data_IF_254594680553
#
_entry.id   IF_254594680553
#
_cell.length_a   1.000
_cell.length_b   1.000
_cell.length_c   1.000
_cell.angle_alpha   90.00
_cell.angle_beta   90.00
_cell.angle_gamma   90.00
#
_symmetry.space_group_name_H-M   'P 1'
#
loop_
_entity.id
_entity.type
_entity.pdbx_description
1 polymer ?
#
# COMPACT_ATOMS: atom_id res chain seq x y z
N UNK A 1 32.81 32.32 -6.74
CA UNK A 1 32.15 30.60 -8.09
C UNK A 1 30.78 30.81 -7.00
N UNK A 2 30.00 31.38 -8.09
CA UNK A 2 28.39 31.31 -7.74
C UNK A 2 27.75 29.50 -8.58
N UNK A 3 27.76 28.62 -7.59
CA UNK A 3 27.06 27.56 -7.87
C UNK A 3 25.62 27.34 -7.59
N UNK A 4 25.33 27.21 -8.42
CA UNK A 4 23.27 26.99 -8.07
C UNK A 4 23.33 25.38 -8.98
N UNK A 5 22.14 24.79 -8.74
CA UNK A 5 21.68 23.43 -9.42
C UNK A 5 20.15 23.80 -9.27
N UNK A 6 19.28 22.72 -10.51
CA UNK A 6 18.39 22.99 -10.38
C UNK A 6 17.59 22.53 -11.77
N UNK A 7 16.12 22.18 -11.86
CA UNK A 7 15.45 22.05 -12.60
C UNK A 7 15.65 23.25 -14.11
N UNK A 8 15.16 22.61 -15.19
CA UNK A 8 14.59 23.07 -16.60
C UNK A 8 14.96 24.65 -16.30
N UNK A 9 13.59 24.94 -15.54
CA UNK A 9 12.83 26.14 -15.32
C UNK A 9 14.15 27.25 -14.90
N UNK A 10 14.35 26.71 -14.03
CA UNK A 10 15.60 27.91 -13.15
C UNK A 10 16.69 27.72 -13.99
N UNK A 11 17.49 26.98 -15.51
CA UNK A 11 17.94 27.36 -16.22
C UNK A 11 17.99 28.57 -17.16
N UNK A 12 16.80 28.25 -17.21
CA UNK A 12 16.01 29.11 -18.39
C UNK A 12 15.89 30.49 -17.45
N UNK A 13 15.50 30.67 -16.46
CA UNK A 13 15.86 31.97 -15.73
C UNK A 13 17.19 32.31 -15.83
N UNK A 14 17.83 31.22 -15.68
CA UNK A 14 19.37 32.39 -15.41
C UNK A 14 20.18 32.30 -17.04
N UNK A 15 19.40 32.25 -18.24
CA UNK A 15 19.61 32.15 -19.53
C UNK A 15 20.54 31.26 -19.74
N UNK A 16 20.47 30.43 -19.38
CA UNK A 16 21.87 29.35 -19.26
C UNK A 16 21.27 27.82 -20.75
N UNK A 17 22.32 27.59 -21.49
CA UNK A 17 22.06 26.97 -22.65
C UNK A 17 22.11 25.48 -22.14
N UNK A 18 20.71 24.81 -22.73
CA UNK A 18 20.56 23.25 -21.61
C UNK A 18 21.12 22.41 -22.89
N UNK A 19 21.64 21.21 -22.40
CA UNK A 19 21.95 20.25 -23.37
C UNK A 19 20.36 20.01 -24.85
N UNK A 20 21.05 19.53 -25.64
CA UNK A 20 20.23 19.33 -26.62
C UNK A 20 18.93 18.70 -26.30
N UNK A 21 17.25 18.77 -26.84
CA UNK A 21 16.51 18.42 -26.89
C UNK A 21 16.13 17.12 -26.68
N UNK A 22 16.97 16.37 -28.15
CA UNK A 22 16.96 14.92 -27.77
C UNK A 22 17.93 14.25 -26.56
N UNK A 23 18.77 14.48 -26.24
CA UNK A 23 19.22 14.46 -24.64
C UNK A 23 18.14 14.52 -23.97
N UNK A 24 17.71 15.37 -23.49
CA UNK A 24 16.47 15.71 -22.84
C UNK A 24 15.46 14.44 -22.61
N UNK A 25 15.13 14.39 -23.83
CA UNK A 25 14.17 13.28 -24.25
C UNK A 25 14.26 12.31 -24.00
N UNK A 26 15.41 11.38 -24.23
CA UNK A 26 15.86 10.94 -23.62
C UNK A 26 16.07 9.88 -22.59
N UNK A 27 16.02 10.98 -21.81
CA UNK A 27 16.23 11.09 -20.01
C UNK A 27 15.01 10.84 -19.48
N UNK A 28 13.91 11.54 -19.98
CA UNK A 28 12.90 11.70 -19.86
C UNK A 28 11.97 9.90 -20.48
N UNK A 29 12.42 9.85 -21.68
CA UNK A 29 12.18 8.30 -21.94
C UNK A 29 12.38 7.41 -20.88
N UNK A 30 13.43 7.29 -20.40
CA UNK A 30 14.11 6.67 -19.54
C UNK A 30 13.41 7.06 -18.27
N UNK A 31 12.48 7.45 -18.06
CA UNK A 31 11.67 8.17 -16.35
C UNK A 31 12.91 8.44 -15.38
N UNK A 32 13.92 9.08 -15.91
CA UNK A 32 14.81 10.06 -15.61
C UNK A 32 14.46 11.63 -15.28
N UNK A 33 14.72 11.82 -14.28
CA UNK A 33 14.52 13.53 -13.94
C UNK A 33 15.92 14.13 -13.95
N UNK A 34 16.14 14.78 -15.12
CA UNK A 34 17.61 15.36 -15.01
C UNK A 34 17.62 16.68 -14.09
N UNK A 35 18.53 16.88 -13.13
CA UNK A 35 18.99 18.14 -12.70
C UNK A 35 20.63 19.07 -12.96
N UNK A 36 20.49 20.07 -13.15
CA UNK A 36 21.17 20.83 -13.68
C UNK A 36 22.08 21.07 -13.00
N UNK A 37 23.06 21.52 -13.17
CA UNK A 37 24.29 22.36 -12.30
C UNK A 37 25.08 23.35 -12.91
N UNK A 38 25.26 25.04 -12.80
CA UNK A 38 26.00 25.47 -13.63
C UNK A 38 26.88 25.94 -12.01
N UNK A 39 28.00 26.69 -12.82
CA UNK A 39 28.65 27.88 -11.61
C UNK A 39 29.18 28.59 -13.12
N UNK A 40 29.48 30.21 -12.65
CA UNK A 40 29.69 31.10 -12.77
C UNK A 40 28.94 30.95 -14.74
N UNK A 41 27.61 31.13 -14.63
CA UNK A 41 27.16 30.98 -15.71
C UNK A 41 27.39 30.29 -16.96
N UNK A 42 28.05 29.42 -17.30
CA UNK A 42 27.88 28.46 -17.75
C UNK A 42 28.06 27.16 -16.55
N UNK A 43 26.68 26.21 -17.76
CA UNK A 43 26.64 24.56 -17.42
C UNK A 43 27.70 23.36 -17.17
N UNK A 44 27.77 22.95 -15.82
CA UNK A 44 28.91 21.74 -15.27
C UNK A 44 28.74 20.73 -16.07
N UNK A 45 27.15 20.16 -15.86
CA UNK A 45 26.79 19.00 -15.74
C UNK A 45 25.43 18.43 -15.60
N UNK A 46 24.98 17.53 -15.73
CA UNK A 46 23.44 16.92 -15.64
C UNK A 46 23.45 15.97 -14.64
N UNK A 47 23.49 15.69 -13.46
CA UNK A 47 22.57 14.60 -13.03
C UNK A 47 21.64 14.03 -13.19
N UNK A 48 21.38 13.01 -13.51
CA UNK A 48 19.74 11.92 -13.78
C UNK A 48 19.35 11.39 -12.39
N UNK A 49 18.20 11.76 -12.14
CA UNK A 49 17.51 11.06 -10.68
C UNK A 49 16.63 10.27 -11.36
N UNK A 50 16.32 8.86 -11.04
CA UNK A 50 15.60 7.97 -11.53
C UNK A 50 14.75 7.10 -10.35
N UNK A 51 13.80 6.90 -9.60
CA UNK A 51 13.34 6.61 -8.74
C UNK A 51 12.63 5.29 -9.06
N UNK A 52 13.02 3.83 -9.05
CA UNK A 52 12.47 3.02 -9.94
C UNK A 52 11.02 2.57 -9.52
N UNK A 53 10.40 2.26 -10.03
CA UNK A 53 8.85 1.48 -10.04
C UNK A 53 8.85 0.35 -8.58
N UNK A 54 8.14 0.06 -8.08
CA UNK A 54 8.55 -1.00 -6.96
C UNK A 54 7.38 -2.32 -7.93
N UNK A 55 7.73 -3.35 -8.21
CA UNK A 55 7.44 -4.43 -8.80
C UNK A 55 6.15 -4.41 -8.08
N UNK A 56 5.52 -4.36 -6.58
CA UNK A 56 4.51 -4.66 -6.20
C UNK A 56 3.48 -3.05 -6.85
N UNK A 57 3.85 -2.34 -7.13
CA UNK A 57 3.07 -1.24 -7.19
C UNK A 57 2.36 -1.67 -9.41
N UNK A 58 3.11 -2.24 -10.10
CA UNK A 58 2.76 -2.62 -11.28
C UNK A 58 1.81 -3.80 -11.04
N UNK A 59 2.18 -4.64 -10.23
CA UNK A 59 0.57 -5.76 -9.73
C UNK A 59 -0.14 -4.89 -9.01
N UNK A 60 -0.28 -4.02 -7.95
CA UNK A 60 -1.54 -3.64 -7.76
C UNK A 60 -2.19 -2.65 -8.40
N UNK A 61 -1.67 -1.76 -9.78
CA UNK A 61 -2.75 -1.48 -10.67
C UNK A 61 -2.73 -2.38 -11.52
N UNK A 62 -2.53 -3.46 -11.93
CA UNK A 62 -3.07 -4.68 -12.68
C UNK A 62 -4.72 -4.82 -11.81
N UNK A 63 -4.50 -5.59 -10.01
CA UNK A 63 -5.10 -5.83 -9.62
C UNK A 63 -6.39 -4.61 -9.67
N UNK A 64 -6.14 -2.92 -9.16
CA UNK A 64 -7.58 -2.58 -9.18
C UNK A 64 -8.19 -2.64 -10.21
N UNK A 65 -7.73 -2.56 -11.92
CA UNK A 65 -8.22 -3.08 -13.31
C UNK A 65 -8.80 -3.78 -13.15
N UNK A 66 -8.30 -4.88 -12.28
CA UNK A 66 -9.46 -6.48 -12.75
C UNK A 66 -10.12 -6.11 -11.48
N UNK A 67 -10.10 -5.38 -11.00
CA UNK A 67 -11.48 -4.84 -9.99
C UNK A 67 -12.51 -3.89 -10.29
N UNK A 68 -12.13 -3.51 -12.04
CA UNK A 68 -13.05 -3.09 -12.42
C UNK A 68 -12.98 -1.30 -12.29
N UNK A 69 -11.76 -0.55 -11.32
CA UNK A 69 -11.16 0.61 -11.12
C UNK A 69 -10.77 1.37 -12.49
N UNK A 70 -11.09 2.45 -12.44
CA UNK A 70 -9.84 2.81 -13.84
C UNK A 70 -8.97 3.97 -12.56
N UNK A 71 -7.62 3.44 -13.87
CA UNK A 71 -6.59 4.11 -12.79
C UNK A 71 -5.49 5.59 -13.27
N UNK A 72 -6.09 6.46 -12.16
CA UNK A 72 -5.68 7.20 -13.11
C UNK A 72 -3.47 7.61 -12.25
N UNK A 73 -2.62 8.42 -12.99
CA UNK A 73 -1.43 8.77 -12.55
C UNK A 73 -1.30 10.18 -12.91
N UNK A 74 -1.55 10.93 -10.74
CA UNK A 74 -1.84 12.81 -10.65
C UNK A 74 -0.41 12.71 -10.65
N UNK A 75 -0.05 14.00 -11.05
CA UNK A 75 1.87 13.87 -10.66
C UNK A 75 2.30 15.62 -11.59
N UNK A 76 3.15 15.59 -10.51
CA UNK A 76 3.55 17.00 -10.89
C UNK A 76 5.19 16.93 -11.51
N UNK A 77 5.08 15.77 -11.56
CA UNK A 77 6.11 15.38 -12.61
C UNK A 77 6.32 16.02 -14.30
N UNK A 78 6.77 16.69 -15.24
CA UNK A 78 6.77 16.65 -16.83
C UNK A 78 6.17 15.30 -17.09
N UNK A 79 4.99 15.77 -18.09
CA UNK A 79 4.61 14.89 -19.28
C UNK A 79 4.90 13.55 -19.69
N UNK A 80 6.29 13.75 -19.88
CA UNK A 80 7.25 12.73 -20.60
C UNK A 80 7.85 11.42 -19.55
N UNK A 81 8.16 12.37 -18.69
CA UNK A 81 8.51 11.48 -17.29
C UNK A 81 7.39 10.46 -16.79
N UNK A 82 5.89 11.20 -16.95
CA UNK A 82 5.25 11.08 -16.26
C UNK A 82 4.25 10.03 -16.71
N UNK A 83 4.57 9.94 -18.38
CA UNK A 83 3.95 9.02 -19.69
C UNK A 83 5.19 7.64 -19.28
N UNK A 84 5.88 8.04 -19.11
CA UNK A 84 7.21 6.64 -19.11
C UNK A 84 7.30 6.04 -17.87
N UNK A 85 6.85 6.92 -16.60
CA UNK A 85 6.17 5.69 -15.45
C UNK A 85 5.12 4.58 -15.16
N UNK A 86 4.34 5.65 -16.39
CA UNK A 86 3.01 5.29 -16.34
C UNK A 86 2.84 4.00 -17.65
N UNK A 87 3.19 4.02 -18.31
CA UNK A 87 3.73 2.89 -19.14
C UNK A 87 4.00 1.41 -18.10
N UNK A 88 5.47 1.78 -17.82
CA UNK A 88 5.91 0.90 -16.91
C UNK A 88 5.01 0.10 -15.67
N UNK A 89 4.02 1.30 -15.15
CA UNK A 89 3.40 0.66 -14.28
C UNK A 89 1.73 0.23 -15.02
N UNK A 90 1.53 0.11 -16.05
CA UNK A 90 0.79 -0.35 -16.57
C UNK A 90 -0.64 1.05 -16.80
N UNK A 91 -0.80 1.96 -16.27
CA UNK A 91 -1.43 3.02 -16.39
C UNK A 91 -1.63 3.57 -17.62
N UNK A 92 -2.79 4.09 -18.42
CA UNK A 92 -3.18 4.41 -19.69
C UNK A 92 -3.58 6.07 -19.45
N UNK A 93 -4.33 6.38 -18.12
CA UNK A 93 -4.45 7.99 -18.01
C UNK A 93 -3.59 8.78 -16.97
N UNK A 94 -2.73 9.80 -17.73
CA UNK A 94 -1.96 10.55 -16.91
C UNK A 94 -2.25 11.72 -17.15
N UNK A 95 -2.37 12.47 -15.59
CA UNK A 95 -2.52 13.61 -15.30
C UNK A 95 -0.93 14.76 -14.90
N UNK A 96 -0.43 15.11 -15.89
CA UNK A 96 1.45 15.59 -14.93
C UNK A 96 1.29 17.21 -15.35
N UNK A 97 2.10 17.54 -14.74
CA UNK A 97 2.73 19.05 -15.33
C UNK A 97 1.59 19.58 -13.94
N UNK A 98 0.73 19.17 -12.69
CA UNK A 98 -0.08 19.10 -11.67
C UNK A 98 1.16 20.07 -10.44
N UNK A 99 0.68 21.42 -10.56
CA UNK A 99 0.88 21.70 -9.22
C UNK A 99 0.35 21.37 -7.76
N UNK A 100 1.32 21.29 -6.10
CA UNK A 100 0.41 20.44 -5.51
C UNK A 100 -1.12 21.25 -5.14
N UNK A 101 -1.03 22.24 -5.36
CA UNK A 101 -2.31 23.00 -5.14
C UNK A 101 -3.70 22.64 -5.92
N UNK A 102 -3.45 22.47 -7.23
CA UNK A 102 -4.01 22.43 -8.12
C UNK A 102 -4.57 20.71 -8.16
N UNK A 103 -3.76 19.24 -7.29
CA UNK A 103 -4.04 18.35 -7.21
C UNK A 103 -5.83 17.96 -6.71
N UNK A 104 -6.23 18.69 -5.81
CA UNK A 104 -7.13 18.74 -5.26
C UNK A 104 -9.00 18.95 -6.82
N UNK A 105 -8.33 20.32 -7.25
CA UNK A 105 -8.77 20.52 -8.47
C UNK A 105 -9.18 19.33 -9.29
N UNK A 106 -7.88 18.85 -9.84
CA UNK A 106 -8.32 17.46 -10.60
C UNK A 106 -8.81 16.23 -9.93
N UNK A 107 -9.13 16.17 -8.91
CA UNK A 107 -10.05 15.60 -8.38
C UNK A 107 -11.32 15.63 -8.23
N UNK A 108 -11.72 16.77 -8.07
CA UNK A 108 -12.73 17.92 -8.02
C UNK A 108 -13.37 17.44 -9.40
N UNK A 109 -12.94 17.81 -10.87
CA UNK A 109 -13.31 17.53 -11.86
C UNK A 109 -13.76 16.21 -12.06
N UNK A 110 -13.14 15.22 -12.35
CA UNK A 110 -13.56 13.94 -12.12
C UNK A 110 -14.35 13.64 -11.31
N UNK A 111 -15.04 13.96 -10.15
CA UNK A 111 -15.92 14.03 -9.30
C UNK A 111 -17.14 15.13 -10.50
N UNK A 112 -16.89 15.91 -10.77
CA UNK A 112 -18.18 16.37 -11.86
C UNK A 112 -18.62 15.91 -12.63
N UNK A 113 -17.36 14.78 -13.31
CA UNK A 113 -17.25 13.91 -14.71
C UNK A 113 -18.58 12.56 -13.79
N UNK A 114 -19.12 12.49 -13.04
CA UNK A 114 -19.96 11.56 -12.12
C UNK A 114 -18.85 10.46 -11.46
N UNK A 115 -17.55 10.42 -11.40
CA UNK A 115 -16.85 9.43 -11.54
C UNK A 115 -16.80 9.59 -9.65
N UNK A 116 -16.75 8.50 -9.28
CA UNK A 116 -16.26 8.48 -7.27
C UNK A 116 -15.24 7.87 -7.68
N UNK A 117 -14.51 8.73 -6.32
CA UNK A 117 -13.14 8.90 -6.56
C UNK A 117 -12.16 8.34 -5.32
N UNK A 118 -10.93 7.63 -5.42
CA UNK A 118 -10.08 7.08 -4.36
C UNK A 118 -8.90 8.28 -4.71
N UNK A 119 -8.20 8.88 -3.86
CA UNK A 119 -7.07 9.55 -3.93
C UNK A 119 -6.25 8.36 -3.09
N UNK A 120 -5.08 7.98 -3.48
CA UNK A 120 -3.82 7.66 -2.88
C UNK A 120 -2.72 8.59 -3.04
N UNK A 121 -1.82 8.62 -1.61
CA UNK A 121 -0.80 9.95 -1.69
C UNK A 121 -0.01 9.90 -0.20
N UNK A 122 1.03 10.04 -0.18
CA UNK A 122 2.10 9.62 0.68
C UNK A 122 2.45 11.15 1.58
N UNK A 123 1.77 11.95 1.03
CA UNK A 123 2.55 13.47 1.67
C UNK A 123 1.74 14.66 1.83
N UNK A 124 2.54 15.78 2.49
CA UNK A 124 1.96 16.71 2.87
C UNK A 124 0.95 17.30 1.72
N UNK A 125 1.51 17.47 0.54
CA UNK A 125 1.62 17.77 -0.58
C UNK A 125 0.01 17.33 -1.30
N UNK A 126 -0.27 16.12 -0.77
CA UNK A 126 -1.31 15.43 -0.93
C UNK A 126 -2.96 15.57 -0.40
N UNK A 127 -2.41 16.51 0.93
CA UNK A 127 -3.58 16.37 1.90
C UNK A 127 -4.69 16.85 1.27
N UNK A 128 -4.98 18.31 0.68
CA UNK A 128 -5.92 18.76 -0.08
C UNK A 128 -6.73 18.14 -0.75
N UNK A 129 -6.25 16.94 -1.64
CA UNK A 129 -6.38 15.87 -2.73
C UNK A 129 -7.09 14.91 -2.22
N UNK A 130 -6.55 14.10 -0.71
CA UNK A 130 -7.12 13.54 -0.28
C UNK A 130 -8.07 13.20 0.18
N UNK A 131 -8.52 14.76 0.99
CA UNK A 131 -10.11 15.36 1.55
C UNK A 131 -10.67 15.50 1.06
N UNK A 132 -10.49 16.29 -0.93
CA UNK A 132 -11.10 15.94 -1.72
C UNK A 132 -12.23 14.73 -2.21
N UNK A 133 -11.61 14.27 -2.19
CA UNK A 133 -11.34 12.74 -2.92
C UNK A 133 -12.90 12.19 -2.14
N UNK A 134 -13.68 11.40 -2.46
CA UNK A 134 -14.73 10.34 -1.96
C UNK A 134 -14.21 9.32 -0.52
N UNK A 135 -12.66 8.98 -1.25
CA UNK A 135 -11.99 8.55 -0.35
C UNK A 135 -10.71 8.85 -0.19
N UNK A 136 -10.18 9.23 0.92
CA UNK A 136 -8.73 9.36 0.88
C UNK A 136 -8.01 8.35 1.52
N UNK A 137 -6.79 8.17 1.02
CA UNK A 137 -5.92 6.79 1.39
C UNK A 137 -4.21 7.46 1.73
N UNK A 138 -3.74 7.32 2.96
CA UNK A 138 -2.52 7.64 3.42
C UNK A 138 -1.55 6.49 3.22
N UNK A 139 -0.33 6.91 2.23
CA UNK A 139 0.06 5.59 2.54
C UNK A 139 1.18 5.57 3.36
N UNK A 140 2.13 4.88 3.90
CA UNK A 140 2.95 4.70 4.30
C UNK A 140 2.73 5.47 6.00
N UNK A 141 3.99 5.29 7.14
CA UNK A 141 3.53 6.06 8.19
C UNK A 141 3.86 7.80 7.88
N UNK A 142 2.78 8.08 6.93
CA UNK A 142 3.03 9.30 6.70
C UNK A 142 2.89 10.73 7.66
N UNK A 143 3.51 12.11 7.37
CA UNK A 143 3.42 12.65 8.14
C UNK A 143 1.98 12.94 8.91
N UNK A 144 2.22 13.68 10.05
CA UNK A 144 0.88 14.09 10.42
C UNK A 144 -0.39 14.44 10.29
N UNK A 145 -0.43 14.90 8.50
CA UNK A 145 -1.08 15.72 8.21
C UNK A 145 -1.53 15.08 6.84
N UNK A 146 -0.76 13.91 7.11
CA UNK A 146 -1.50 13.33 5.93
C UNK A 146 -2.16 12.36 6.14
N UNK A 147 -1.85 11.46 7.56
CA UNK A 147 -2.95 10.46 8.39
C UNK A 147 -4.29 11.99 8.63
N UNK A 148 -3.58 12.79 9.21
CA UNK A 148 -5.63 13.61 9.47
C UNK A 148 -6.43 13.91 8.36
N UNK A 149 -5.56 13.75 7.10
CA UNK A 149 -6.35 14.46 5.91
C UNK A 149 -7.25 13.03 5.08
N UNK A 150 -6.97 12.00 5.82
CA UNK A 150 -7.27 10.58 4.89
C UNK A 150 -8.46 9.91 5.49
N UNK A 151 -8.80 9.09 4.76
CA UNK A 151 -10.01 8.13 5.20
C UNK A 151 -9.28 7.23 5.86
N UNK A 152 -8.46 6.33 5.71
CA UNK A 152 -7.65 5.20 5.34
C UNK A 152 -6.04 5.25 5.33
N UNK A 153 -5.05 4.67 6.60
CA UNK A 153 -4.41 5.12 6.69
C UNK A 153 -3.65 3.44 6.36
N UNK A 154 -2.42 3.53 5.12
CA UNK A 154 -2.00 2.01 5.71
C UNK A 154 -0.65 2.11 6.40
N UNK A 155 -0.04 1.58 7.39
CA UNK A 155 0.91 1.30 7.67
C UNK A 155 2.37 1.13 6.87
N UNK A 156 2.15 0.49 5.75
CA UNK A 156 3.46 0.20 5.14
C UNK A 156 3.28 1.02 3.38
N UNK A 157 4.59 1.32 3.41
CA UNK A 157 4.51 1.95 1.87
C UNK A 157 4.90 1.31 0.57
N UNK A 158 3.47 0.55 0.53
CA UNK A 158 3.20 -0.43 -0.14
C UNK A 158 1.46 0.01 -0.90
N UNK A 159 1.37 -0.14 -1.84
CA UNK A 159 0.51 -0.17 -2.82
C UNK A 159 -0.85 -1.28 -2.64
N UNK A 160 -0.24 -2.25 -2.78
CA UNK A 160 -0.78 -3.46 -2.64
C UNK A 160 -1.72 -3.61 -1.01
N UNK A 161 -1.42 -2.76 0.03
CA UNK A 161 -1.94 -3.20 0.79
C UNK A 161 -3.56 -1.73 0.30
N UNK A 162 -3.63 -1.19 -0.28
CA UNK A 162 -5.13 -0.34 -0.79
C UNK A 162 -5.54 -1.23 -1.72
N UNK A 163 -5.01 -2.18 -1.83
CA UNK A 163 -5.92 -3.36 -2.92
C UNK A 163 -6.78 -4.37 -1.72
N UNK A 164 -5.75 -4.51 -0.80
CA UNK A 164 -5.84 -5.59 -0.14
C UNK A 164 -7.56 -4.79 1.06
N UNK A 165 -7.38 -3.39 1.05
CA UNK A 165 -8.02 -2.72 1.51
C UNK A 165 -9.50 -2.01 1.13
N UNK A 166 -9.21 -2.41 -0.30
CA UNK A 166 -10.99 -2.21 -0.97
C UNK A 166 -11.17 -3.64 -0.79
N UNK A 167 -10.65 -4.57 -0.81
CA UNK A 167 -11.51 -5.89 -1.16
C UNK A 167 -11.84 -6.54 0.46
N UNK A 168 -11.01 -6.17 1.34
CA UNK A 168 -11.87 -5.94 2.33
C UNK A 168 -13.10 -5.47 2.93
N UNK A 169 -13.11 -3.92 2.14
CA UNK A 169 -14.63 -3.36 2.20
C UNK A 169 -15.20 -4.04 1.07
N UNK A 170 -15.09 -4.10 0.15
CA UNK A 170 -16.22 -5.42 -0.93
C UNK A 170 -16.67 -6.17 -0.02
N UNK A 171 -15.67 -6.95 0.61
CA UNK A 171 -16.47 -8.92 1.42
C UNK A 171 -17.47 -8.17 2.68
N UNK A 172 -16.86 -7.10 3.38
CA UNK A 172 -17.50 -6.71 4.10
C UNK A 172 -18.95 -6.14 3.85
N UNK A 173 -18.58 -5.45 2.96
CA UNK A 173 -20.47 -5.16 2.68
C UNK A 173 -21.24 -6.27 2.22
N UNK A 174 -20.43 -7.32 1.12
CA UNK A 174 -21.40 -8.32 1.01
C UNK A 174 -21.88 -9.16 2.07
N UNK A 175 -20.84 -9.05 2.94
CA UNK A 175 -21.41 -9.90 4.69
C UNK A 175 -22.09 -9.05 5.25
N UNK A 176 -22.63 -8.01 5.31
CA UNK A 176 -23.65 -6.56 5.80
C UNK A 176 -24.88 -7.04 4.93
N UNK A 177 -24.94 -7.28 3.41
CA UNK A 177 -26.01 -7.53 2.63
C UNK A 177 -26.56 -9.07 3.09
N UNK A 178 -25.72 -9.42 3.22
CA UNK A 178 -25.80 -11.39 3.76
C UNK A 178 -26.62 -11.40 4.80
N UNK A 179 -25.87 -10.51 5.89
CA UNK A 179 -26.72 -10.60 7.26
C UNK A 179 -28.07 -10.09 7.44
N UNK A 180 -28.42 -8.67 6.73
CA UNK A 180 -29.33 -8.34 6.09
C UNK A 180 -30.56 -9.05 5.71
N UNK A 181 -30.36 -9.82 4.47
CA UNK A 181 -31.38 -10.65 3.76
C UNK A 181 -31.86 -11.49 4.73
N UNK A 182 -30.83 -12.07 5.30
CA UNK A 182 -31.50 -13.48 6.52
C UNK A 182 -32.16 -13.10 7.76
N UNK A 183 -31.67 -11.24 8.30
CA UNK A 183 -32.56 -11.16 9.44
C UNK A 183 -33.99 -10.89 8.60
N UNK A 184 -34.32 -10.51 7.45
CA UNK A 184 -35.19 -9.93 6.97
C UNK A 184 -36.22 -10.87 6.58
N UNK A 185 -35.67 -11.96 5.54
CA UNK A 185 -36.11 -13.12 4.97
C UNK A 185 -36.98 -13.87 6.21
N UNK A 186 -36.42 -14.06 7.35
CA UNK A 186 -36.93 -15.39 8.30
C UNK A 186 -38.14 -14.48 8.89
N UNK A 187 -38.30 -13.19 8.89
CA UNK A 187 -39.39 -12.38 9.58
C UNK A 187 -40.10 -11.98 8.79
N UNK A 188 -40.03 -11.74 7.43
CA UNK A 188 -40.97 -12.22 6.30
C UNK A 188 -41.60 -13.49 6.35
N UNK A 189 -41.13 -14.31 6.74
CA UNK A 189 -41.78 -15.44 6.54
C UNK A 189 -42.34 -16.01 8.29
N UNK A 190 -41.97 -15.61 9.05
CA UNK A 190 -42.41 -15.94 10.53
C UNK A 190 -43.40 -15.34 11.24
N UNK A 191 -43.42 -13.97 10.70
CA UNK A 191 -44.48 -12.88 10.98
C UNK A 191 -46.24 -13.16 10.48
N UNK A 192 -46.02 -13.59 8.75
CA UNK A 192 -47.18 -14.32 8.40
C UNK A 192 -47.96 -15.28 9.39
N UNK A 193 -46.95 -16.53 9.48
CA UNK A 193 -47.37 -17.33 10.20
C UNK A 193 -47.91 -17.66 12.07
N UNK A 194 -46.98 -16.57 12.45
CA UNK A 194 -47.52 -16.12 13.76
C UNK A 194 -48.77 -15.25 13.49
N UNK A 195 -49.12 -14.48 12.63
CA UNK A 195 -50.42 -13.93 12.50
C UNK A 195 -51.42 -15.09 12.04
N UNK A 196 -51.08 -15.97 11.95
CA UNK A 196 -52.16 -17.26 12.16
C UNK A 196 -52.70 -17.38 9.95
N UNK A 197 -52.19 -16.92 9.11
CA UNK A 197 -52.53 -16.39 7.86
C UNK A 197 -52.70 -18.23 7.42
N UNK A 198 -51.98 -19.11 7.33
CA UNK A 198 -52.05 -20.26 7.77
C UNK A 198 -52.73 -21.09 8.17
N UNK A 199 -53.27 -20.58 9.30
CA UNK A 199 -54.59 -21.44 10.22
C UNK A 199 -55.82 -21.80 9.17
N UNK A 200 -56.34 -21.17 8.59
CA UNK A 200 -57.00 -22.05 7.53
C UNK A 200 -57.17 -22.50 6.94
N UNK A 201 -55.70 -23.04 6.37
CA UNK A 201 -55.57 -24.14 5.23
C UNK A 201 -54.80 -24.90 5.87
N UNK A 202 -53.64 -24.72 7.02
CA UNK A 202 -53.17 -25.89 7.23
C UNK A 202 -53.36 -26.37 8.88
N UNK A 203 -54.33 -25.32 9.28
CA UNK A 203 -54.06 -25.72 10.69
C UNK A 203 -53.07 -25.31 11.52
N UNK A 204 -52.23 -24.58 11.03
CA UNK A 204 -50.99 -24.24 11.53
C UNK A 204 -50.90 -23.00 12.53
N UNK A 205 -50.67 -23.38 13.83
CA UNK A 205 -50.50 -22.20 14.92
C UNK A 205 -48.89 -21.99 15.42
N UNK A 206 -48.47 -21.20 15.22
CA UNK A 206 -47.12 -20.49 15.86
C UNK A 206 -47.09 -20.95 17.45
N UNK A 207 -46.29 -21.94 17.66
CA UNK A 207 -45.63 -22.05 19.41
C UNK A 207 -44.55 -20.73 19.45
N UNK A 208 -45.20 -20.17 20.70
CA UNK A 208 -43.68 -19.56 21.20
C UNK A 208 -42.66 -19.89 21.58
N UNK A 209 -42.89 -21.01 21.94
CA UNK A 209 -41.38 -21.52 22.21
C UNK A 209 -40.69 -21.43 20.69
N UNK A 210 -41.11 -21.52 19.68
CA UNK A 210 -40.61 -21.74 18.43
C UNK A 210 -39.73 -20.85 17.84
N UNK A 211 -40.91 -19.66 18.24
CA UNK A 211 -40.81 -18.17 17.38
C UNK A 211 -39.00 -17.60 18.41
N UNK A 212 -38.96 -18.07 19.33
CA UNK A 212 -38.35 -17.83 20.58
C UNK A 212 -36.62 -18.12 20.06
N UNK A 213 -36.95 -19.61 19.87
CA UNK A 213 -36.05 -20.70 19.17
C UNK A 213 -35.63 -20.09 17.76
N UNK A 214 -36.24 -19.27 16.82
CA UNK A 214 -35.84 -19.05 15.55
C UNK A 214 -34.97 -17.47 15.76
N UNK A 215 -35.88 -16.71 16.78
CA UNK A 215 -34.56 -15.45 16.94
C UNK A 215 -33.26 -15.67 17.98
N UNK A 216 -33.30 -16.70 18.25
CA UNK A 216 -31.74 -17.19 19.02
C UNK A 216 -30.96 -17.76 18.11
N UNK A 217 -31.21 -18.49 17.17
CA UNK A 217 -31.00 -19.23 16.00
C UNK A 217 -30.63 -17.99 14.76
N UNK A 218 -31.19 -16.91 14.93
CA UNK A 218 -30.71 -16.08 13.98
C UNK A 218 -29.70 -14.82 14.42
N UNK A 219 -29.72 -14.95 15.69
CA UNK A 219 -28.39 -14.22 16.54
C UNK A 219 -27.25 -14.74 16.30
N UNK A 220 -27.44 -16.49 16.37
CA UNK A 220 -25.92 -17.37 16.18
C UNK A 220 -25.75 -17.23 14.57
N UNK A 221 -26.48 -17.50 13.75
CA UNK A 221 -26.40 -17.38 12.51
C UNK A 221 -26.00 -15.88 12.10
N UNK A 222 -26.09 -14.50 12.16
CA UNK A 222 -25.58 -13.63 11.55
C UNK A 222 -23.99 -13.33 12.26
N UNK A 223 -23.54 -13.91 13.77
CA UNK A 223 -22.51 -13.50 14.11
C UNK A 223 -21.62 -15.01 13.56
N UNK A 224 -22.14 -15.93 13.25
CA UNK A 224 -21.14 -16.94 12.45
C UNK A 224 -20.78 -16.20 11.27
N UNK A 225 -21.72 -15.52 10.46
CA UNK A 225 -21.49 -14.82 9.14
C UNK A 225 -20.79 -14.02 9.28
N UNK A 226 -20.75 -13.14 9.94
CA UNK A 226 -19.66 -12.01 10.37
C UNK A 226 -18.15 -12.45 10.72
N UNK A 227 -18.11 -13.60 11.09
CA UNK A 227 -16.65 -14.36 12.37
C UNK A 227 -15.95 -14.93 10.91
N UNK A 228 -17.24 -15.09 9.19
CA UNK A 228 -16.09 -15.64 8.06
C UNK A 228 -15.34 -14.66 7.77
N UNK A 229 -15.34 -12.76 7.95
CA UNK A 229 -14.40 -12.65 7.75
C UNK A 229 -12.85 -12.60 8.52
N UNK A 230 -12.78 -13.09 9.59
CA UNK A 230 -11.96 -13.24 10.24
C UNK A 230 -10.85 -14.65 9.18
N UNK A 231 -11.58 -14.98 8.18
CA UNK A 231 -10.90 -16.45 7.61
C UNK A 231 -10.42 -15.21 5.81
N UNK A 232 -10.88 -13.99 5.84
CA UNK A 232 -10.37 -12.91 4.93
C UNK A 232 -9.05 -13.39 4.53
N UNK A 233 -8.89 -13.78 2.94
CA UNK A 233 -7.46 -13.77 3.02
C UNK A 233 -7.71 -12.64 1.03
N UNK A 234 -6.43 -11.52 1.02
CA UNK A 234 -6.72 -10.83 -0.04
C UNK A 234 -6.66 -11.73 -1.63
N UNK A 235 -6.92 -11.26 -2.28
CA UNK A 235 -6.37 -12.09 -4.13
C UNK A 235 -5.24 -11.69 -3.87
N UNK A 236 -4.14 -11.88 -4.73
CA UNK A 236 -2.68 -11.67 -5.06
C UNK A 236 -1.84 -11.60 -4.17
N UNK A 237 -1.76 -11.65 -2.75
CA UNK A 237 -0.74 -12.60 -1.92
C UNK A 237 -0.07 -14.15 -1.77
N UNK A 238 -1.18 -15.02 -2.59
CA UNK A 238 -1.00 -16.05 -3.15
C UNK A 238 0.23 -16.57 -3.63
N UNK A 239 0.87 -15.34 -4.42
CA UNK A 239 1.78 -15.71 -5.24
C UNK A 239 3.10 -15.42 -4.51
N UNK A 240 3.12 -14.56 -3.53
CA UNK A 240 3.90 -13.96 -2.86
C UNK A 240 4.66 -14.59 -2.01
N UNK A 241 4.06 -15.76 -1.77
CA UNK A 241 4.61 -16.60 -0.85
C UNK A 241 5.48 -17.79 -1.44
N UNK A 242 5.81 -18.02 -2.41
CA UNK A 242 6.91 -18.50 -2.84
C UNK A 242 8.03 -17.72 -3.43
N UNK A 243 8.13 -16.87 -3.20
CA UNK A 243 9.22 -15.23 -3.97
C UNK A 243 9.95 -15.24 -2.49
N UNK A 244 9.55 -15.57 -1.35
CA UNK A 244 10.70 -15.22 -0.46
C UNK A 244 11.65 -16.64 -0.16
N UNK A 245 12.18 -17.53 -1.32
CA UNK A 245 13.31 -18.16 -1.42
C UNK A 245 14.10 -16.86 -2.01
N UNK A 246 14.89 -16.06 -1.83
CA UNK A 246 15.65 -15.57 -2.40
C UNK A 246 16.88 -16.37 -2.35
N UNK A 247 17.79 -16.59 -3.08
CA UNK A 247 18.82 -18.03 -3.14
C UNK A 247 19.73 -17.07 -2.10
N UNK A 248 19.82 -18.11 -1.02
CA UNK A 248 21.26 -17.43 0.19
C UNK A 248 22.40 -17.79 -0.76
N UNK A 249 23.13 -16.57 -1.29
CA UNK A 249 23.94 -16.78 -1.53
C UNK A 249 25.34 -16.91 -0.94
N UNK A 250 25.82 -18.48 -1.76
CA UNK A 250 26.67 -19.61 -0.67
C UNK A 250 27.75 -18.31 -0.29
N UNK A 251 27.46 -18.88 1.47
CA UNK A 251 27.83 -18.49 2.67
C UNK A 251 27.24 -17.72 3.59
N UNK A 252 25.88 -17.31 2.92
CA UNK A 252 25.17 -16.04 3.63
C UNK A 252 24.66 -16.56 4.77
N UNK A 253 24.14 -16.16 5.79
CA UNK A 253 23.31 -16.62 7.22
C UNK A 253 22.59 -15.70 7.43
N UNK A 254 20.73 -16.50 7.28
CA UNK A 254 19.67 -15.57 7.16
C UNK A 254 19.25 -15.76 8.60
N UNK A 255 19.03 -15.27 9.47
CA UNK A 255 18.36 -15.01 10.72
C UNK A 255 16.79 -13.91 10.75
N UNK A 256 15.55 -15.13 10.81
CA UNK A 256 14.41 -14.12 11.32
C UNK A 256 14.13 -13.90 12.25
N UNK A 257 13.79 -13.09 12.64
CA UNK A 257 13.50 -12.06 13.97
C UNK A 257 12.55 -11.57 14.00
N UNK A 258 11.72 -11.98 15.08
CA UNK A 258 10.67 -11.60 15.36
C UNK A 258 10.65 -9.87 16.64
N UNK A 259 9.84 -8.84 16.15
CA UNK A 259 9.34 -7.82 17.02
C UNK A 259 10.25 -6.87 16.93
N UNK A 260 10.72 -6.69 15.63
CA UNK A 260 11.06 -5.80 14.53
C UNK A 260 9.79 -4.70 14.09
N UNK A 261 9.90 -3.29 14.04
CA UNK A 261 8.27 -2.71 13.80
C UNK A 261 8.80 -1.56 13.29
N UNK A 262 10.17 -0.86 13.24
CA UNK A 262 10.63 0.22 13.24
C UNK A 262 12.07 0.71 12.73
N UNK A 263 12.67 1.33 12.07
CA UNK A 263 14.23 1.64 11.60
C UNK A 263 14.79 1.61 13.36
N UNK A 264 14.74 1.90 14.31
CA UNK A 264 15.16 2.37 15.64
C UNK A 264 15.55 0.38 15.92
N UNK A 265 14.67 -0.14 15.22
CA UNK A 265 14.83 -1.98 16.05
C UNK A 265 15.85 -2.25 14.96
N UNK A 266 15.98 -1.52 14.12
CA UNK A 266 16.69 -2.01 12.98
C UNK A 266 18.44 -1.90 13.44
N UNK A 267 18.21 -0.47 13.74
CA UNK A 267 19.80 0.21 14.48
C UNK A 267 19.92 -1.09 15.75
N UNK A 268 18.83 -1.00 16.77
CA UNK A 268 19.55 -1.95 17.60
C UNK A 268 19.95 -3.23 17.22
N UNK A 269 19.32 -4.11 16.19
CA UNK A 269 19.64 -5.45 15.93
C UNK A 269 20.96 -5.29 14.97
N UNK A 270 21.50 -4.36 14.32
CA UNK A 270 22.25 -4.39 13.56
C UNK A 270 23.73 -4.02 14.63
N UNK A 271 23.43 -2.87 15.69
CA UNK A 271 24.73 -3.40 16.73
C UNK A 271 24.81 -4.11 17.16
N UNK A 272 23.71 -4.76 17.57
CA UNK A 272 24.00 -6.67 18.66
C UNK A 272 24.83 -7.00 17.59
N UNK A 273 23.98 -7.49 16.60
CA UNK A 273 24.54 -8.16 15.56
C UNK A 273 26.54 -7.68 14.90
N UNK A 274 27.11 -6.24 15.29
CA UNK A 274 28.25 -5.92 14.99
C UNK A 274 29.07 -6.71 16.45
N UNK A 275 28.72 -6.52 17.40
CA UNK A 275 29.35 -7.24 18.63
C UNK A 275 29.58 -8.64 18.72
N UNK A 276 29.05 -9.50 17.74
CA UNK A 276 29.56 -10.83 17.78
C UNK A 276 31.01 -11.09 16.73
N UNK A 277 31.21 -11.73 17.76
CA UNK A 277 32.80 -12.21 17.13
C UNK A 277 32.56 -13.17 15.61
N UNK A 278 33.22 -13.00 14.52
CA UNK A 278 33.49 -13.96 13.70
C UNK A 278 32.17 -13.38 12.23
N UNK A 279 31.86 -12.38 12.79
CA UNK A 279 30.45 -11.48 11.72
C UNK A 279 31.24 -10.63 11.24
N UNK A 280 31.40 -10.56 9.74
CA UNK A 280 32.36 -9.63 8.86
C UNK A 280 31.43 -8.91 7.51
N UNK A 281 30.41 -9.54 7.71
CA UNK A 281 29.31 -8.15 7.04
C UNK A 281 27.79 -8.74 7.17
N UNK A 282 27.01 -7.93 7.32
CA UNK A 282 26.02 -8.03 7.99
C UNK A 282 25.02 -6.66 7.10
N UNK A 283 23.77 -7.40 7.27
CA UNK A 283 22.33 -5.92 6.58
C UNK A 283 21.16 -6.61 7.05
N UNK A 284 20.32 -5.59 7.74
CA UNK A 284 18.74 -5.93 8.72
C UNK A 284 17.75 -5.60 7.78
N UNK A 285 16.75 -5.86 7.10
CA UNK A 285 15.70 -5.77 6.29
C UNK A 285 14.16 -5.79 7.09
N UNK A 286 13.94 -4.23 7.81
CA UNK A 286 12.87 -4.57 8.36
C UNK A 286 11.43 -4.64 8.06
N UNK A 287 11.52 -4.63 6.15
CA UNK A 287 10.50 -5.45 5.43
C UNK A 287 10.25 -7.02 5.34
N UNK A 288 11.30 -7.59 6.15
CA UNK A 288 11.53 -8.97 5.49
C UNK A 288 11.61 -9.98 7.30
N UNK A 289 11.74 -8.53 8.07
CA UNK A 289 11.90 -9.24 9.58
C UNK A 289 13.14 -10.39 9.18
N UNK A 290 14.09 -9.92 8.81
CA UNK A 290 15.61 -10.96 8.62
C UNK A 290 16.59 -9.88 8.92
N UNK A 291 17.78 -10.49 9.54
CA UNK A 291 19.18 -10.06 9.35
C UNK A 291 19.77 -10.71 8.48
N UNK A 292 20.59 -10.62 7.58
CA UNK A 292 21.77 -11.21 6.90
C UNK A 292 23.02 -11.04 7.28
N UNK A 293 23.80 -11.68 7.45
CA UNK A 293 25.60 -11.94 7.80
C UNK A 293 26.13 -13.05 7.12
N UNK A 294 27.46 -12.59 7.01
CA UNK A 294 28.58 -13.26 7.04
C UNK A 294 29.26 -13.34 7.67
N UNK A 295 30.40 -14.51 7.82
CA UNK A 295 31.32 -15.08 8.10
C UNK A 295 30.94 -16.64 9.16
N UNK A 296 31.57 -17.39 10.31
CA UNK A 296 31.78 -17.82 11.10
C UNK A 296 31.16 -17.66 12.37
N UNK A 297 30.04 -17.19 12.63
CA UNK A 297 29.52 -16.97 14.43
C UNK A 297 28.73 -18.17 14.55
N UNK A 298 28.49 -18.71 15.92
CA UNK A 298 28.05 -19.66 15.89
C UNK A 298 26.56 -19.31 16.29
N UNK A 299 25.41 -20.17 16.31
CA UNK A 299 23.98 -20.29 16.43
C UNK A 299 23.27 -19.54 17.52
N UNK A 300 24.14 -19.93 18.78
CA UNK A 300 24.46 -19.85 20.31
C UNK A 300 24.36 -17.92 20.65
N UNK A 301 25.91 -17.45 19.83
CA UNK A 301 26.21 -16.10 19.54
C UNK A 301 25.31 -15.13 19.31
N UNK A 302 24.86 -15.27 18.31
CA UNK A 302 23.87 -15.39 17.06
C UNK A 302 22.14 -14.87 17.93
N UNK A 303 21.82 -15.69 18.85
CA UNK A 303 20.88 -15.75 19.43
C UNK A 303 21.17 -14.82 20.64
N UNK A 304 21.99 -15.10 21.63
CA UNK A 304 22.05 -14.34 22.05
C UNK A 304 22.34 -12.65 22.30
N UNK A 305 22.95 -12.36 21.57
CA UNK A 305 23.20 -10.80 20.71
C UNK A 305 21.92 -10.39 20.74
N UNK A 306 20.51 -11.03 19.84
CA UNK A 306 19.31 -10.21 19.39
C UNK A 306 18.86 -10.28 20.62
N UNK A 307 18.59 -11.35 21.38
CA UNK A 307 17.45 -11.42 22.78
C UNK A 307 17.97 -10.59 23.48
N UNK A 308 19.50 -10.61 23.88
CA UNK A 308 20.35 -8.64 24.44
C UNK A 308 19.46 -7.86 24.01
N UNK A 309 19.58 -7.66 22.76
CA UNK A 309 18.76 -6.42 22.28
C UNK A 309 16.85 -6.33 22.21
N UNK A 310 16.57 -7.17 22.85
CA UNK A 310 15.14 -7.58 22.94
C UNK A 310 14.36 -7.76 21.79
N UNK A 311 14.94 -8.82 21.15
CA UNK A 311 14.24 -9.21 20.17
C UNK A 311 14.25 -10.79 20.20
N UNK A 312 13.23 -11.67 19.29
CA UNK A 312 13.53 -12.93 19.84
C UNK A 312 13.79 -13.61 18.10
N UNK A 313 15.01 -14.55 18.23
CA UNK A 313 14.79 -15.05 17.10
C UNK A 313 14.20 -16.52 16.88
N UNK A 314 13.16 -16.51 15.39
CA UNK A 314 12.76 -17.41 14.87
C UNK A 314 12.95 -18.82 14.55
N UNK A 315 14.25 -18.35 13.53
CA UNK A 315 14.86 -19.16 13.18
C UNK A 315 16.05 -18.65 12.24
N UNK A 316 17.09 -19.43 12.25
CA UNK A 316 18.79 -19.25 11.57
C UNK A 316 18.89 -20.38 10.72
N UNK A 317 19.05 -19.90 9.19
CA UNK A 317 19.00 -20.64 7.95
C UNK A 317 20.75 -20.17 7.37
N UNK A 318 21.35 -21.41 7.28
CA UNK A 318 22.97 -21.79 6.71
C UNK A 318 22.91 -21.85 5.41
#
# INVERSE_FOLDING_TARGET
MHCFGGNQKMMEVHHLSLPSTEKQEAFAKAGKTPLYFAADGKLLGTLTAADPIRQTSRTAVAEFQRMGLDVILLTGDNRLTAEAIAQQAGITHVIADVLPQDKAMQVKQLQADGKKTAMIGDGINDAPALTQADVGIAIGAGTDAAIDSADIVLMRNDLQDAVTAIQLSRATIRNIKENLFWAFIYNLIGIPIAAGVFYPIFGWEMNPMIGAAAMSFSSVFVVSNALRLRRFRPFGKSANKKADTTPVANGEIVIQIKGMMCEHCVAAVTKALQSVSGVTEMRVVLSENRAYCKGTPTDAELRTAIQNAGYQVKKIIR
#
